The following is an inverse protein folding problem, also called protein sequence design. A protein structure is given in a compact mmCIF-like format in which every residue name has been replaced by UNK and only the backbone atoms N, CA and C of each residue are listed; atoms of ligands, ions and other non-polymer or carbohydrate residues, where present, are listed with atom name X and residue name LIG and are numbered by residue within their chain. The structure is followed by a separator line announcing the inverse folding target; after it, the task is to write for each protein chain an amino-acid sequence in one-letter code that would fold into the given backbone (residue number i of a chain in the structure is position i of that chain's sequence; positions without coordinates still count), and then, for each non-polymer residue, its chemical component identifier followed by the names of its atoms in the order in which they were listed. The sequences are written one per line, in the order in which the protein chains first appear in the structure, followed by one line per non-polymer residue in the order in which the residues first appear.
data_IF_672322843951
#
_entry.id   IF_672322843951
#
_cell.length_a   1.000
_cell.length_b   1.000
_cell.length_c   1.000
_cell.angle_alpha   90.00
_cell.angle_beta   90.00
_cell.angle_gamma   90.00
#
_symmetry.space_group_name_H-M   'P 1'
#
loop_
_entity.id
_entity.type
_entity.pdbx_description
1 polymer ?
#
# COMPACT_ATOMS: atom_id res chain seq x y z
N UNK A 1 -8.26 -7.30 -17.47
CA UNK A 1 -6.95 -6.55 -16.81
C UNK A 1 -6.21 -6.18 -17.80
N UNK A 2 -6.23 -4.15 -17.31
CA UNK A 2 -5.19 -3.92 -18.62
C UNK A 2 -3.55 -4.15 -17.91
N UNK A 3 -3.25 -4.47 -18.19
CA UNK A 3 -1.45 -5.23 -17.89
C UNK A 3 -0.99 -3.66 -18.10
N UNK A 4 -1.10 -2.71 -19.13
CA UNK A 4 -0.91 -1.05 -18.95
C UNK A 4 -0.91 -0.08 -17.72
N UNK A 5 -1.77 -1.02 -16.88
CA UNK A 5 -2.07 0.24 -15.76
C UNK A 5 -1.44 -0.61 -14.11
N UNK A 6 -0.79 -2.02 -14.22
CA UNK A 6 -0.20 -2.63 -13.07
C UNK A 6 1.25 -2.49 -12.93
N UNK A 7 1.52 -1.66 -12.04
CA UNK A 7 2.89 -1.56 -11.23
C UNK A 7 3.53 -3.22 -10.38
N UNK A 8 4.62 -3.08 -10.14
CA UNK A 8 4.98 -4.50 -9.22
C UNK A 8 4.56 -3.93 -7.62
N UNK A 9 4.54 -5.09 -6.97
CA UNK A 9 4.31 -4.62 -5.75
C UNK A 9 5.65 -4.57 -4.75
N UNK A 10 5.77 -5.25 -3.72
CA UNK A 10 6.54 -5.32 -2.37
C UNK A 10 7.96 -6.24 -3.61
N UNK A 11 9.14 -5.80 -3.54
CA UNK A 11 10.45 -6.98 -3.90
C UNK A 11 10.08 -8.10 -3.45
N UNK A 12 10.29 -7.58 -1.57
CA UNK A 12 10.57 -9.25 -0.66
C UNK A 12 8.98 -8.98 0.12
N UNK A 13 7.75 -9.98 -0.62
CA UNK A 13 6.53 -9.54 -0.09
C UNK A 13 5.95 -9.79 1.23
N UNK A 14 6.87 -10.73 2.00
CA UNK A 14 6.84 -10.83 3.54
C UNK A 14 7.56 -10.25 4.37
N UNK A 15 8.86 -10.03 3.79
CA UNK A 15 9.68 -9.30 4.70
C UNK A 15 9.16 -7.46 4.60
N UNK A 16 8.87 -7.29 3.77
CA UNK A 16 8.67 -6.08 3.36
C UNK A 16 7.02 -5.45 3.89
N UNK A 17 6.01 -6.34 3.52
CA UNK A 17 4.97 -6.73 4.40
C UNK A 17 5.12 -6.44 5.62
N UNK A 18 6.12 -7.50 6.16
CA UNK A 18 6.35 -7.46 7.64
C UNK A 18 6.98 -6.05 8.58
N UNK A 19 7.65 -5.62 7.45
CA UNK A 19 8.18 -4.39 8.20
C UNK A 19 7.32 -3.25 7.96
N UNK A 20 6.31 -2.95 7.08
CA UNK A 20 5.37 -2.12 6.44
C UNK A 20 4.46 -2.14 7.99
N UNK A 21 3.97 -3.74 8.23
CA UNK A 21 3.14 -3.69 9.38
C UNK A 21 3.75 -3.14 10.58
N UNK A 22 5.11 -3.68 11.27
CA UNK A 22 5.89 -2.97 12.45
C UNK A 22 5.78 -1.25 12.66
N UNK A 23 6.07 -0.81 10.94
CA UNK A 23 6.22 0.83 11.21
C UNK A 23 4.47 1.32 11.42
N UNK A 24 3.61 1.01 11.12
CA UNK A 24 2.48 1.34 10.97
C UNK A 24 1.58 0.98 12.70
N UNK A 25 2.48 -0.29 13.21
CA UNK A 25 2.24 -0.27 14.61
C UNK A 25 3.21 -0.09 15.73
N UNK A 26 4.25 0.48 15.13
CA UNK A 26 4.91 1.74 16.48
C UNK A 26 4.33 3.29 16.30
N UNK A 27 3.99 3.53 14.89
CA UNK A 27 3.30 4.89 14.67
C UNK A 27 1.81 5.01 15.43
N UNK A 28 1.38 4.25 15.15
CA UNK A 28 -0.10 3.74 16.34
C UNK A 28 0.28 3.58 18.26
N UNK A 29 1.15 2.91 18.45
CA UNK A 29 1.44 2.62 19.59
C UNK A 29 2.36 3.58 20.51
N UNK A 30 2.87 4.47 19.19
CA UNK A 30 3.86 6.32 19.95
C UNK A 30 2.70 7.18 19.07
N UNK A 31 2.09 7.73 19.37
CA UNK A 31 1.16 8.85 18.53
C UNK A 31 2.03 10.28 18.57
N UNK A 32 2.37 10.68 17.67
CA UNK A 32 2.83 12.00 17.14
C UNK A 32 3.79 11.69 16.69
N UNK A 33 5.09 10.43 17.01
CA UNK A 33 6.22 10.13 16.41
C UNK A 33 6.21 9.85 14.78
N UNK A 34 6.86 10.29 13.95
CA UNK A 34 6.76 9.92 12.96
C UNK A 34 7.80 8.76 12.39
N UNK A 35 7.59 8.02 11.85
CA UNK A 35 8.03 6.50 11.31
C UNK A 35 8.20 7.19 10.23
N UNK A 36 9.52 6.52 9.63
CA UNK A 36 9.87 6.06 8.07
C UNK A 36 9.99 4.93 7.74
N UNK A 37 9.27 4.57 6.57
CA UNK A 37 9.45 3.57 5.78
C UNK A 37 10.41 3.78 4.79
N UNK A 38 11.95 2.87 5.12
CA UNK A 38 13.13 3.41 3.90
C UNK A 38 12.78 2.59 2.61
N UNK A 39 13.00 4.31 1.43
CA UNK A 39 12.50 3.93 0.25
C UNK A 39 12.62 2.19 -0.61
N UNK A 40 13.78 1.46 -0.46
CA UNK A 40 14.48 0.31 -0.59
C UNK A 40 13.39 -0.73 -0.23
N UNK A 41 12.26 -0.61 0.69
CA UNK A 41 11.28 -1.30 1.46
C UNK A 41 9.94 -0.98 0.99
N UNK A 42 9.83 -0.06 0.03
CA UNK A 42 8.90 0.48 -0.71
C UNK A 42 8.34 0.17 -2.09
N UNK A 43 6.70 -0.38 -2.28
CA UNK A 43 6.79 -0.53 -3.51
C UNK A 43 6.73 0.97 -4.59
N UNK A 44 6.83 0.70 -5.67
CA UNK A 44 7.10 1.84 -6.36
C UNK A 44 5.48 2.39 -6.12
N UNK A 45 5.77 4.04 -6.56
CA UNK A 45 5.07 5.09 -6.39
C UNK A 45 3.87 4.28 -7.72
N UNK A 46 2.27 4.48 -6.89
CA UNK A 46 1.42 5.04 -7.92
C UNK A 46 1.38 6.34 -8.39
N UNK A 47 1.13 6.48 -9.43
CA UNK A 47 0.25 8.09 -9.97
C UNK A 47 -0.64 8.28 -8.96
N UNK A 48 -0.56 9.80 -8.20
CA UNK A 48 -1.48 10.10 -7.28
C UNK A 48 -1.49 9.52 -5.87
N UNK A 49 -0.59 8.25 -5.92
CA UNK A 49 -0.84 7.93 -4.30
C UNK A 49 0.60 7.49 -3.34
N UNK A 50 0.93 8.31 -2.49
CA UNK A 50 1.95 7.94 -2.68
C UNK A 50 3.11 6.68 -1.66
N UNK A 51 4.39 6.17 -2.35
CA UNK A 51 4.80 5.37 -1.92
C UNK A 51 4.41 4.68 -0.63
N UNK A 52 4.59 5.22 0.35
CA UNK A 52 3.86 4.77 1.54
C UNK A 52 2.74 4.43 1.98
N UNK A 53 1.98 5.29 1.73
CA UNK A 53 0.63 4.88 1.22
C UNK A 53 0.02 3.20 0.61
N UNK A 54 0.61 3.13 -0.28
CA UNK A 54 0.81 2.19 -1.35
C UNK A 54 1.42 0.69 -0.38
N UNK A 55 2.43 0.84 0.46
CA UNK A 55 3.43 -0.40 1.25
C UNK A 55 2.07 -0.56 2.27
N UNK A 56 1.42 1.00 3.13
CA UNK A 56 0.41 0.00 4.18
C UNK A 56 -1.01 -0.74 3.29
N UNK A 57 -1.53 -0.07 2.60
CA UNK A 57 -2.04 -1.05 1.59
C UNK A 57 -2.06 -2.68 0.84
N UNK A 58 -0.62 -2.56 0.95
CA UNK A 58 -0.19 -3.46 0.51
C UNK A 58 0.32 -5.21 1.96
N UNK A 59 0.13 -4.53 2.70
CA UNK A 59 0.48 -4.97 4.63
C UNK A 59 -0.69 -5.17 4.85
N UNK A 60 -1.84 -4.16 5.19
CA UNK A 60 -3.06 -4.06 5.50
C UNK A 60 -4.37 -4.57 4.96
N UNK A 61 -4.93 -4.24 3.80
CA UNK A 61 -5.76 -4.73 3.01
C UNK A 61 -5.82 -6.22 2.61
N UNK A 62 -6.82 -6.87 2.29
CA UNK A 62 -7.19 -8.37 2.22
C UNK A 62 -8.62 -8.69 1.59
N UNK A 63 -8.75 -9.30 0.63
CA UNK A 63 -9.93 -9.39 0.77
C UNK A 63 -11.48 -9.19 1.67
N UNK A 64 -11.28 -9.18 2.77
CA UNK A 64 -12.28 -9.03 3.70
C UNK A 64 -12.00 -7.56 4.61
N UNK A 65 -11.42 -6.67 4.04
CA UNK A 65 -11.06 -5.01 4.24
C UNK A 65 -12.04 -4.47 2.99
N UNK A 66 -12.92 -4.32 3.12
CA UNK A 66 -13.10 -3.40 2.02
C UNK A 66 -12.67 -1.51 1.87
N UNK A 67 -12.55 -1.08 0.88
CA UNK A 67 -11.72 0.02 0.72
C UNK A 67 -12.22 0.89 0.24
N UNK A 68 -12.97 2.06 0.72
CA UNK A 68 -13.07 3.49 -0.16
C UNK A 68 -11.86 4.33 -0.03
N UNK A 69 -12.45 4.92 -1.65
CA UNK A 69 -11.28 5.80 -2.29
C UNK A 69 -11.78 7.05 -1.84
N UNK A 70 -11.41 8.29 -1.82
CA UNK A 70 -11.93 9.72 -1.64
C UNK A 70 -11.39 9.91 -3.31
N UNK A 71 -12.22 10.91 -3.97
CA UNK A 71 -12.70 10.90 -5.38
C UNK A 71 -10.74 11.27 -6.02
N UNK A 72 -9.99 11.95 -5.44
CA UNK A 72 -8.72 12.18 -6.06
C UNK A 72 -7.71 11.09 -5.94
N UNK A 73 -8.07 9.99 -5.19
CA UNK A 73 -7.65 8.84 -5.32
C UNK A 73 -8.24 7.48 -6.02
N UNK A 74 -9.39 7.71 -6.58
CA UNK A 74 -10.09 6.81 -7.32
C UNK A 74 -10.02 7.15 -8.95
N UNK A 75 -8.76 6.49 -9.05
CA UNK A 75 -7.91 6.37 -10.47
C UNK A 75 -7.89 5.11 -10.70
N UNK A 76 -8.29 4.69 -11.98
CA UNK A 76 -8.30 3.32 -12.68
C UNK A 76 -6.26 2.48 -12.38
N UNK A 77 -5.51 3.55 -12.00
CA UNK A 77 -3.91 3.22 -11.52
C UNK A 77 -4.39 2.31 -10.35
N UNK A 78 -5.01 3.26 -9.23
CA UNK A 78 -5.20 2.85 -8.07
C UNK A 78 -5.72 1.58 -7.62
N UNK A 79 -7.10 1.50 -8.21
CA UNK A 79 -8.01 0.77 -8.48
C UNK A 79 -7.40 -0.79 -8.53
N UNK A 80 -6.65 -0.64 -10.01
CA UNK A 80 -6.22 -1.80 -10.49
C UNK A 80 -5.12 -2.59 -9.75
N UNK A 81 -4.20 -2.14 -8.94
CA UNK A 81 -3.49 -1.76 -8.07
C UNK A 81 -3.63 -2.75 -6.76
N UNK A 82 -4.58 -2.44 -6.03
CA UNK A 82 -5.22 -2.35 -4.85
C UNK A 82 -6.10 -3.89 -5.52
N UNK A 83 -6.97 -3.54 -6.32
CA UNK A 83 -7.53 -5.11 -6.42
C UNK A 83 -7.09 -6.24 -6.89
N UNK A 84 -6.06 -6.29 -7.97
CA UNK A 84 -4.71 -7.32 -8.13
C UNK A 84 -4.00 -7.49 -7.23
N UNK A 85 -3.59 -6.73 -6.00
CA UNK A 85 -2.31 -6.87 -4.96
C UNK A 85 -3.48 -7.40 -3.80
N UNK A 86 -4.36 -6.75 -3.48
CA UNK A 86 -4.76 -6.75 -2.14
C UNK A 86 -5.91 -8.00 -2.25
N UNK A 87 -6.50 -7.74 -3.27
CA UNK A 87 -8.20 -8.36 -3.21
C UNK A 87 -8.98 -7.81 -2.78
N UNK A 88 -8.72 -6.60 -2.35
CA UNK A 88 -9.62 -5.47 -1.04
C UNK A 88 -10.68 -5.13 -2.61
N UNK A 89 -12.36 -5.32 -2.02
CA UNK A 89 -13.09 -4.86 -2.88
C UNK A 89 -13.57 -3.91 -2.49
#
# INVERSE_FOLDING_TARGET
MNAVLLQPAFTDPVLDAQRSFRIALKALSGPGMIQTLPTRHQPPALQGLDSATHALCLALLGLDTPLWLAPEFDTPAIRANIAFHCGSP
#
